data_IF_783928355765
#
_entry.id   IF_783928355765
#
_cell.length_a   1.000
_cell.length_b   1.000
_cell.length_c   1.000
_cell.angle_alpha   90.00
_cell.angle_beta   90.00
_cell.angle_gamma   90.00
#
_symmetry.space_group_name_H-M   'P 1'
#
loop_
_entity.id
_entity.type
_entity.pdbx_description
1 polymer ?
#
# COMPACT_ATOMS: atom_id res chain seq x y z
N UNK A 1 17.19 -18.26 -21.31
CA UNK A 1 17.19 -17.18 -20.18
C UNK A 1 15.74 -16.28 -20.66
N UNK A 2 14.24 -16.83 -19.94
CA UNK A 2 13.18 -15.88 -19.59
C UNK A 2 13.18 -14.55 -18.61
N UNK A 3 13.76 -13.41 -19.31
CA UNK A 3 13.62 -12.16 -18.30
C UNK A 3 12.07 -12.09 -17.91
N UNK A 4 12.20 -12.33 -16.56
CA UNK A 4 10.82 -12.17 -15.88
C UNK A 4 10.63 -10.74 -16.03
N UNK A 5 9.62 -10.34 -16.70
CA UNK A 5 9.38 -8.79 -16.89
C UNK A 5 9.05 -8.12 -15.75
N UNK A 6 9.89 -7.11 -15.13
CA UNK A 6 9.50 -6.54 -13.74
C UNK A 6 8.47 -5.61 -14.15
N UNK A 7 7.13 -5.85 -13.37
CA UNK A 7 6.07 -5.62 -13.62
C UNK A 7 6.07 -4.36 -12.01
N UNK A 8 5.65 -3.40 -12.38
CA UNK A 8 5.78 -2.35 -10.98
C UNK A 8 4.17 -2.76 -10.23
N UNK A 9 5.21 -2.52 -8.76
CA UNK A 9 3.31 -2.90 -8.09
C UNK A 9 2.86 -1.92 -7.57
N UNK A 10 1.44 -1.50 -7.86
CA UNK A 10 0.09 -0.50 -7.53
C UNK A 10 -0.66 -1.03 -6.11
N UNK A 11 -0.45 -0.63 -5.17
CA UNK A 11 -1.05 -0.50 -4.10
C UNK A 11 -2.30 0.20 -3.96
N UNK A 12 -3.41 -0.88 -3.72
CA UNK A 12 -4.75 -0.06 -3.87
C UNK A 12 -5.45 -0.22 -2.54
N UNK A 13 -6.44 0.69 -2.16
CA UNK A 13 -7.56 0.85 -1.41
C UNK A 13 -8.69 1.07 -1.91
N UNK A 14 -9.71 1.15 -0.49
CA UNK A 14 -11.00 1.85 -1.43
C UNK A 14 -11.20 2.69 -0.50
N UNK A 15 -10.86 3.40 0.36
CA UNK A 15 -10.96 4.42 1.25
C UNK A 15 -9.75 5.34 1.53
N UNK A 16 -9.58 6.20 0.61
CA UNK A 16 -9.32 7.84 0.35
C UNK A 16 -7.96 7.41 0.49
N UNK A 17 -6.68 6.18 -0.37
CA UNK A 17 -5.69 6.01 -0.71
C UNK A 17 -4.57 5.95 0.72
N UNK A 18 -5.18 5.86 2.30
CA UNK A 18 -4.26 5.95 3.01
C UNK A 18 -3.46 4.43 3.28
N UNK A 19 -4.16 3.30 3.45
CA UNK A 19 -3.54 2.24 3.47
C UNK A 19 -2.41 2.38 1.86
N UNK A 20 -3.09 2.19 0.96
CA UNK A 20 -2.25 2.73 -0.44
C UNK A 20 -1.11 2.82 -0.28
N UNK A 21 -1.12 4.26 0.02
CA UNK A 21 0.47 5.37 0.23
C UNK A 21 1.14 4.40 1.03
N UNK A 22 0.91 3.93 2.43
CA UNK A 22 1.46 2.88 3.22
C UNK A 22 2.29 2.01 2.15
N UNK A 23 1.83 1.02 1.59
CA UNK A 23 2.33 0.04 1.18
C UNK A 23 2.84 0.23 0.00
N UNK A 24 2.64 1.05 -0.71
CA UNK A 24 3.24 1.87 -1.92
C UNK A 24 4.82 2.58 -1.23
N UNK A 25 5.18 2.99 -0.38
CA UNK A 25 6.22 3.19 0.48
C UNK A 25 6.89 2.22 1.21
N UNK A 26 6.50 1.28 1.45
CA UNK A 26 6.97 0.41 2.22
C UNK A 26 7.75 0.14 0.94
N UNK A 27 6.89 -0.64 -0.20
CA UNK A 27 7.36 -1.51 -0.92
C UNK A 27 8.64 -0.87 -1.73
N UNK A 28 8.54 0.78 -1.83
CA UNK A 28 9.90 1.61 -2.57
C UNK A 28 11.34 1.39 -1.34
N UNK A 29 10.78 1.05 -0.31
CA UNK A 29 11.68 1.13 0.67
C UNK A 29 12.76 0.09 0.69
N UNK A 30 11.83 -1.14 0.52
CA UNK A 30 12.82 -2.45 -0.03
C UNK A 30 13.28 -2.91 -1.61
N UNK A 31 13.24 -1.70 -2.36
CA UNK A 31 13.83 -1.44 -3.72
C UNK A 31 12.84 -1.12 -4.73
N UNK A 32 11.45 -1.55 -4.68
CA UNK A 32 10.70 -1.36 -5.81
C UNK A 32 9.71 -0.14 -5.87
N UNK A 33 11.26 0.72 -6.70
CA UNK A 33 11.08 2.43 -6.78
C UNK A 33 10.19 2.91 -7.48
N UNK A 34 9.36 2.12 -8.84
CA UNK A 34 8.25 1.94 -8.87
C UNK A 34 7.21 1.51 -8.56
N UNK A 35 6.95 1.51 -7.25
CA UNK A 35 5.81 1.01 -6.72
C UNK A 35 4.52 2.60 -6.70
N UNK A 36 3.40 2.10 -6.83
CA UNK A 36 2.69 3.39 -6.84
C UNK A 36 1.16 3.01 -6.13
N UNK A 37 0.57 4.18 -5.40
CA UNK A 37 -0.54 4.10 -4.81
C UNK A 37 -2.03 4.61 -5.05
N UNK A 38 -2.76 4.04 -5.48
CA UNK A 38 -4.23 4.11 -5.82
C UNK A 38 -5.37 3.89 -4.82
N UNK A 39 -6.51 4.14 -5.01
CA UNK A 39 -7.72 4.41 -4.20
C UNK A 39 -8.96 4.31 -5.48
N UNK A 40 -9.44 3.59 -5.08
CA UNK A 40 -11.07 3.92 -5.57
C UNK A 40 -11.48 5.05 -5.16
N UNK A 41 -11.56 5.36 -4.32
CA UNK A 41 -12.17 6.85 -3.86
C UNK A 41 -11.47 7.96 -4.10
N UNK A 42 -12.33 9.04 -4.00
CA UNK A 42 -11.31 10.10 -4.00
C UNK A 42 -10.06 10.20 -3.00
N UNK A 43 -9.49 10.39 -3.49
CA UNK A 43 -7.90 10.70 -2.11
C UNK A 43 -7.92 11.89 -1.11
N UNK A 44 -7.64 11.56 -0.05
CA UNK A 44 -8.11 11.72 1.51
C UNK A 44 -6.98 12.94 1.94
N UNK A 45 -7.04 13.45 2.68
CA UNK A 45 -6.28 13.79 3.72
C UNK A 45 -5.51 12.81 4.44
N UNK A 46 -4.33 12.34 4.76
CA UNK A 46 -3.79 11.09 5.36
C UNK A 46 -3.99 10.99 6.66
N UNK A 47 -4.24 10.08 7.44
CA UNK A 47 -4.25 10.28 8.96
C UNK A 47 -3.06 11.01 9.23
N UNK A 48 -2.76 11.19 10.78
CA UNK A 48 -1.40 11.39 10.92
C UNK A 48 -0.55 10.52 11.33
N UNK A 49 -0.88 9.41 11.56
CA UNK A 49 -0.11 8.40 12.04
C UNK A 49 0.07 7.50 10.62
N UNK A 50 0.12 7.43 9.57
CA UNK A 50 0.33 7.31 7.91
C UNK A 50 1.77 8.10 7.78
N UNK A 51 2.04 9.31 7.59
CA UNK A 51 3.18 9.90 7.38
C UNK A 51 4.20 9.74 8.76
N UNK A 52 3.71 9.62 9.85
CA UNK A 52 4.61 9.33 11.07
C UNK A 52 5.17 7.77 11.32
N UNK A 53 4.43 7.10 10.73
CA UNK A 53 5.04 5.55 10.80
C UNK A 53 5.86 5.47 9.33
N UNK A 54 5.68 6.49 8.04
CA UNK A 54 6.59 6.30 6.89
C UNK A 54 8.21 7.09 7.59
N UNK A 55 7.76 8.51 8.25
CA UNK A 55 9.11 9.05 8.79
C UNK A 55 9.97 7.86 9.13
N UNK A 56 9.58 7.09 9.87
CA UNK A 56 10.17 5.95 10.88
C UNK A 56 11.51 4.92 10.04
N UNK A 57 10.78 5.23 8.60
CA UNK A 57 11.36 4.16 7.65
C UNK A 57 12.32 5.63 7.07
N UNK A 58 11.73 6.62 6.98
CA UNK A 58 13.01 7.97 6.25
C UNK A 58 12.28 8.14 4.87
N UNK A 59 11.08 7.76 4.86
CA UNK A 59 9.88 8.14 3.76
C UNK A 59 9.23 9.11 3.91
N UNK A 60 8.41 9.42 2.72
CA UNK A 60 7.42 10.07 2.18
C UNK A 60 6.30 9.75 1.41
N UNK A 61 4.56 10.15 2.08
CA UNK A 61 3.82 9.66 1.41
C UNK A 61 3.77 9.98 -0.24
N UNK A 62 3.61 9.10 -0.74
CA UNK A 62 3.63 9.17 -1.97
C UNK A 62 1.80 9.90 -2.44
N UNK A 63 2.46 10.37 -3.74
CA UNK A 63 1.08 10.88 -4.43
C UNK A 63 -0.04 9.50 -4.52
N UNK A 64 -1.12 10.18 -4.04
CA UNK A 64 -1.99 8.65 -4.61
C UNK A 64 -2.68 9.35 -5.91
N UNK A 65 -3.19 7.61 -6.77
CA UNK A 65 -3.90 8.18 -8.01
C UNK A 65 -5.33 7.70 -7.98
N UNK A 66 -5.58 7.90 -8.88
CA UNK A 66 -7.19 7.03 -8.44
C UNK A 66 -7.38 5.53 -9.12
N UNK A 67 -7.52 4.76 -9.02
CA UNK A 67 -7.23 3.10 -9.38
C UNK A 67 -7.23 3.12 -11.07
N UNK A 68 -8.40 3.70 -11.61
CA UNK A 68 -8.44 3.70 -12.94
C UNK A 68 -7.09 3.97 -13.37
N UNK A 69 -6.85 5.74 -13.57
CA UNK A 69 -5.57 5.91 -14.07
C UNK A 69 -4.43 5.02 -13.53
N UNK A 70 -3.99 4.40 -12.73
CA UNK A 70 -3.05 3.72 -12.29
C UNK A 70 -3.29 2.08 -12.97
N UNK A 71 -4.34 2.14 -13.34
CA UNK A 71 -4.62 0.42 -14.42
C UNK A 71 -4.24 0.95 -15.55
N UNK A 72 -4.05 2.25 -16.12
CA UNK A 72 -3.54 2.84 -17.86
C UNK A 72 -2.15 2.01 -17.83
N UNK A 73 -1.31 1.71 -16.83
CA UNK A 73 -0.46 0.77 -17.28
C UNK A 73 -0.03 -0.74 -16.72
N UNK A 74 0.22 -1.61 -16.90
CA UNK A 74 1.04 -2.45 -16.71
C UNK A 74 1.47 -2.90 -15.49
N UNK A 75 0.71 -2.99 -14.08
CA UNK A 75 0.66 -3.55 -12.97
C UNK A 75 0.51 -4.79 -12.22
N UNK A 76 1.22 -5.16 -10.77
CA UNK A 76 0.73 -6.13 -10.48
C UNK A 76 0.21 -5.49 -9.36
N UNK A 77 -0.90 -6.24 -8.86
CA UNK A 77 -2.11 -5.08 -8.06
C UNK A 77 -2.00 -5.56 -6.78
N UNK A 78 -1.87 -5.18 -5.76
CA UNK A 78 -2.01 -5.33 -3.92
C UNK A 78 -3.40 -5.06 -3.68
N UNK A 79 -4.61 -5.29 -3.27
CA UNK A 79 -5.57 -4.64 -2.56
C UNK A 79 -5.91 -4.75 -1.16
N UNK A 80 -5.37 -3.53 -0.45
CA UNK A 80 -5.08 -3.58 0.42
C UNK A 80 -6.65 -3.48 1.88
N UNK A 81 -7.71 -3.34 1.30
CA UNK A 81 -8.86 -2.83 1.97
C UNK A 81 -9.39 -4.18 2.24
N UNK A 82 -10.68 -4.52 2.97
CA UNK A 82 -11.07 -5.46 3.25
C UNK A 82 -12.46 -5.49 2.21
N UNK A 83 -13.24 -7.23 2.13
CA UNK A 83 -13.42 -7.88 1.26
C UNK A 83 -12.78 -7.86 -0.08
N UNK A 84 -13.81 -8.06 -1.50
CA UNK A 84 -13.59 -8.70 -3.05
C UNK A 84 -12.16 -7.51 -3.43
N UNK A 85 -11.20 -7.94 -4.31
CA UNK A 85 -10.59 -6.62 -5.18
C UNK A 85 -11.38 -6.60 -6.25
N UNK A 86 -11.76 -5.23 -6.49
CA UNK A 86 -12.22 -4.73 -7.97
C UNK A 86 -11.24 -5.05 -9.17
N UNK A 87 -10.17 -5.93 -8.90
CA UNK A 87 -9.21 -6.08 -9.91
C UNK A 87 -9.39 -7.60 -10.05
N UNK A 88 -9.64 -7.95 -11.10
CA UNK A 88 -9.26 -10.16 -11.62
C UNK A 88 -7.67 -9.78 -11.39
N UNK A 89 -7.19 -11.22 -10.58
CA UNK A 89 -5.43 -11.32 -10.43
C UNK A 89 -4.97 -10.76 -9.37
N UNK A 90 -6.01 -9.15 -8.76
CA UNK A 90 -5.38 -8.75 -7.40
C UNK A 90 -4.92 -9.81 -6.63
N UNK A 91 -3.47 -9.27 -5.80
CA UNK A 91 -3.31 -10.02 -4.32
C UNK A 91 -4.23 -9.08 -3.48
N UNK A 92 -4.71 -9.97 -2.52
CA UNK A 92 -5.28 -9.47 -1.67
C UNK A 92 -5.03 -9.03 0.26
N UNK A 93 -4.48 -8.34 0.79
CA UNK A 93 -3.67 -8.66 1.85
C UNK A 93 -5.07 -7.64 2.80
N UNK A 94 -5.96 -8.44 3.34
CA UNK A 94 -6.99 -7.44 4.25
C UNK A 94 -6.13 -6.67 5.62
N UNK A 95 -6.34 -5.21 5.48
CA UNK A 95 -5.58 -4.29 6.33
C UNK A 95 -6.90 -3.41 6.59
N UNK A 96 -6.48 -2.65 7.71
CA UNK A 96 -7.10 -1.64 8.18
C UNK A 96 -6.36 -0.69 9.41
N UNK A 97 -6.86 0.33 9.25
CA UNK A 97 -6.38 1.58 10.37
C UNK A 97 -7.52 2.04 11.11
N UNK A 98 -6.98 2.31 12.23
CA UNK A 98 -8.02 2.91 13.50
C UNK A 98 -9.14 3.86 12.88
N UNK A 99 -9.71 4.25 13.32
CA UNK A 99 -10.57 5.21 13.09
C UNK A 99 -10.32 6.55 14.25
N UNK A 100 -10.75 7.87 13.78
CA UNK A 100 -10.20 8.96 14.24
C UNK A 100 -10.20 9.01 15.87
N UNK A 101 -11.59 8.59 16.25
CA UNK A 101 -11.90 8.72 17.42
C UNK A 101 -11.28 7.40 18.53
N UNK A 102 -10.01 6.47 17.93
CA UNK A 102 -9.53 5.75 18.74
C UNK A 102 -8.51 6.68 19.43
N UNK A 103 -7.63 5.76 20.66
CA UNK A 103 -5.90 6.45 21.39
C UNK A 103 -5.42 6.64 19.91
N UNK A 104 -4.31 7.55 19.73
CA UNK A 104 -3.28 7.93 19.27
C UNK A 104 -2.28 6.94 19.09
N UNK A 105 -1.57 6.45 20.31
CA UNK A 105 -1.01 5.25 20.51
C UNK A 105 -1.78 3.95 19.73
N UNK A 106 -2.79 3.97 19.94
CA UNK A 106 -3.41 2.21 19.34
C UNK A 106 -3.35 2.68 18.15
N UNK A 107 -3.77 3.75 17.24
CA UNK A 107 -3.50 4.28 16.16
C UNK A 107 -2.08 4.31 15.21
N UNK A 108 -1.33 4.71 15.96
CA UNK A 108 -0.10 4.40 15.23
C UNK A 108 0.48 3.15 15.73
N UNK A 109 0.20 2.23 16.60
CA UNK A 109 0.57 1.04 16.71
C UNK A 109 -0.31 0.06 15.57
N UNK A 110 -1.26 0.17 15.49
CA UNK A 110 -1.80 -0.18 13.87
C UNK A 110 -1.41 -0.05 12.46
N UNK A 111 -0.82 1.21 12.84
CA UNK A 111 -0.15 1.41 11.45
C UNK A 111 1.09 1.26 11.06
N UNK A 112 1.77 0.74 12.51
CA UNK A 112 3.32 -0.14 12.26
C UNK A 112 2.63 -1.30 12.06
N UNK A 113 2.24 -2.43 12.81
CA UNK A 113 1.61 -3.44 12.60
C UNK A 113 1.06 -3.72 10.82
N UNK A 114 0.22 -2.67 10.53
CA UNK A 114 0.04 -2.75 8.93
C UNK A 114 1.26 -2.79 7.87
N UNK A 115 2.21 -1.90 8.31
CA UNK A 115 3.38 -1.82 7.92
C UNK A 115 4.46 -3.08 7.51
N UNK A 116 4.37 -3.52 8.69
CA UNK A 116 4.79 -4.85 8.97
C UNK A 116 4.40 -6.14 8.39
N UNK A 117 3.36 -5.99 8.09
CA UNK A 117 2.31 -7.07 7.50
C UNK A 117 2.94 -6.98 5.68
N UNK A 118 2.64 -5.53 5.25
CA UNK A 118 3.21 -5.19 4.25
C UNK A 118 4.55 -5.70 3.97
N UNK A 119 5.56 -5.31 4.82
CA UNK A 119 6.80 -5.93 4.51
C UNK A 119 6.94 -7.19 4.06
N UNK A 120 6.68 -8.11 5.17
CA UNK A 120 6.64 -9.54 5.17
C UNK A 120 6.34 -10.24 4.33
N UNK A 121 5.12 -9.93 3.65
CA UNK A 121 4.26 -9.94 2.61
C UNK A 121 5.36 -9.57 1.31
N UNK A 122 6.13 -8.38 1.38
CA UNK A 122 6.85 -8.17 0.06
C UNK A 122 8.13 -9.21 -0.03
N UNK A 123 8.52 -9.33 1.81
CA UNK A 123 10.01 -10.20 1.83
C UNK A 123 9.54 -11.54 1.07
N UNK A 124 8.33 -12.05 1.60
CA UNK A 124 8.02 -13.41 0.69
C UNK A 124 7.67 -13.59 -0.69
N UNK A 125 7.18 -12.24 -1.36
CA UNK A 125 7.20 -13.08 -2.22
C UNK A 125 8.69 -12.70 -3.12
N UNK A 126 9.88 -11.91 -3.02
CA UNK A 126 10.87 -11.73 -3.08
C UNK A 126 11.47 -12.77 -3.04
N UNK A 127 11.45 -13.84 -1.84
CA UNK A 127 12.38 -15.29 -1.68
C UNK A 127 11.62 -16.49 -2.91
N UNK A 128 10.24 -16.05 -3.44
CA UNK A 128 9.62 -17.23 -4.44
C UNK A 128 9.65 -17.01 -5.75
N UNK A 129 10.59 -15.72 -6.00
CA UNK A 129 10.82 -14.90 -6.98
C UNK A 129 12.12 -15.66 -7.57
#
# INVERSE_FOLDING_TARGET
MTTKTHRPLCFADASGGALAALGAAVARALGHTDAVAATLSEASPLPAEVPAVLAEIGLEAPAILKLEAALSNPHTVVWLAEGAAPVAGARALPCKLLPADAGELERLSTARIVRDRIERMLETDLAAS
#
